data_IF_780095572391
#
_entry.id   IF_780095572391
#
_cell.length_a   1.000
_cell.length_b   1.000
_cell.length_c   1.000
_cell.angle_alpha   90.00
_cell.angle_beta   90.00
_cell.angle_gamma   90.00
#
_symmetry.space_group_name_H-M   'P 1'
#
loop_
_entity.id
_entity.type
_entity.pdbx_description
1 polymer ?
#
# COMPACT_ATOMS: atom_id res chain seq x y z
N UNK A 1 24.37 -9.62 -25.06
CA UNK A 1 24.71 -7.94 -24.74
C UNK A 1 24.04 -7.17 -25.59
N UNK A 2 23.03 -6.35 -25.75
CA UNK A 2 22.07 -5.65 -26.82
C UNK A 2 23.34 -3.56 -26.51
N UNK A 3 23.34 -3.32 -27.63
CA UNK A 3 24.29 -2.23 -27.41
C UNK A 3 23.04 -1.24 -28.62
N UNK A 4 23.20 0.28 -27.88
CA UNK A 4 22.09 1.04 -28.86
C UNK A 4 22.99 1.87 -29.56
N UNK A 5 22.72 1.99 -30.79
CA UNK A 5 23.78 2.74 -31.64
C UNK A 5 23.39 4.12 -31.94
N UNK A 6 24.38 4.97 -30.92
CA UNK A 6 24.36 6.29 -30.49
C UNK A 6 25.19 7.04 -31.88
N UNK A 7 25.43 7.14 -32.28
CA UNK A 7 26.35 8.13 -33.68
C UNK A 7 26.21 6.93 -34.45
N UNK A 8 26.07 6.49 -36.03
CA UNK A 8 26.12 5.84 -37.17
C UNK A 8 27.19 5.76 -37.96
N UNK A 9 27.90 7.04 -37.39
CA UNK A 9 29.12 7.39 -38.62
C UNK A 9 28.83 7.29 -39.71
N UNK A 10 30.31 6.18 -40.44
CA UNK A 10 29.87 5.94 -42.08
C UNK A 10 29.03 4.24 -42.29
N UNK A 11 28.78 3.82 -41.41
CA UNK A 11 27.90 2.87 -40.61
C UNK A 11 26.44 2.67 -41.59
N UNK A 12 26.25 1.74 -42.36
CA UNK A 12 24.37 1.96 -42.55
C UNK A 12 23.55 1.36 -41.49
N UNK A 13 23.39 1.55 -39.75
CA UNK A 13 22.75 1.45 -39.13
C UNK A 13 21.89 3.14 -39.33
N UNK A 14 21.30 2.95 -38.33
CA UNK A 14 20.57 4.10 -38.05
C UNK A 14 20.61 4.21 -36.53
N UNK A 15 20.74 5.83 -36.14
CA UNK A 15 20.75 6.07 -35.05
C UNK A 15 19.36 6.12 -34.01
N UNK A 16 19.67 5.23 -32.77
CA UNK A 16 18.69 4.45 -31.90
C UNK A 16 18.39 2.74 -31.79
N UNK A 17 19.12 2.31 -33.41
CA UNK A 17 18.68 0.96 -33.24
C UNK A 17 19.75 0.26 -32.50
N UNK A 18 18.93 -1.30 -31.82
CA UNK A 18 19.58 -1.95 -31.12
C UNK A 18 20.37 -3.04 -31.87
N UNK A 19 21.52 -3.33 -31.34
CA UNK A 19 22.72 -4.18 -32.47
C UNK A 19 22.74 -5.16 -31.10
N UNK A 20 23.36 -6.54 -31.70
CA UNK A 20 23.61 -7.73 -30.78
C UNK A 20 24.95 -7.63 -30.89
N UNK A 21 25.78 -8.36 -30.03
CA UNK A 21 27.62 -7.91 -29.54
C UNK A 21 28.01 -8.52 -30.90
N UNK A 22 27.42 -9.85 -31.31
CA UNK A 22 27.49 -10.37 -33.42
C UNK A 22 27.69 -9.21 -34.03
N UNK A 23 26.69 -8.51 -34.34
CA UNK A 23 26.53 -7.48 -35.05
C UNK A 23 27.51 -6.54 -35.13
N UNK A 24 27.64 -6.19 -33.88
CA UNK A 24 28.68 -5.28 -33.35
C UNK A 24 29.88 -5.65 -33.58
N UNK A 25 30.43 -6.60 -33.31
CA UNK A 25 31.84 -7.05 -33.77
C UNK A 25 32.17 -6.95 -35.34
N UNK A 26 30.92 -7.48 -36.02
CA UNK A 26 30.55 -7.47 -37.15
C UNK A 26 30.82 -6.00 -37.99
N UNK A 27 29.99 -5.46 -37.54
CA UNK A 27 30.19 -3.99 -38.25
C UNK A 27 31.44 -3.28 -38.13
N UNK A 28 32.20 -3.88 -36.62
CA UNK A 28 33.58 -3.00 -36.39
C UNK A 28 34.52 -3.62 -37.21
N UNK A 29 34.45 -4.96 -37.76
CA UNK A 29 35.38 -5.52 -38.74
C UNK A 29 35.15 -5.12 -40.61
N UNK A 30 33.94 -5.11 -40.75
CA UNK A 30 33.60 -5.00 -41.88
C UNK A 30 34.20 -3.66 -41.78
N UNK A 31 33.63 -2.12 -41.22
CA UNK A 31 34.18 -1.09 -41.71
C UNK A 31 35.78 -0.14 -41.11
N UNK A 32 36.14 -1.15 -40.40
CA UNK A 32 37.71 -1.09 -39.95
C UNK A 32 39.15 -1.14 -41.12
N UNK A 33 38.52 -2.40 -41.41
CA UNK A 33 39.19 -2.76 -42.53
C UNK A 33 38.76 -1.96 -44.39
N UNK A 34 37.50 -1.25 -44.13
CA UNK A 34 37.35 -0.28 -45.10
C UNK A 34 37.96 1.19 -45.80
N UNK A 35 37.97 1.86 -46.79
CA UNK A 35 39.02 2.92 -47.14
C UNK A 35 38.02 4.20 -46.29
N UNK A 36 36.79 3.90 -46.19
CA UNK A 36 36.09 5.13 -45.20
C UNK A 36 36.51 4.91 -43.41
N UNK A 37 36.64 3.77 -43.13
CA UNK A 37 36.90 3.43 -41.76
C UNK A 37 35.19 3.68 -41.02
N UNK A 38 35.83 3.93 -39.71
CA UNK A 38 34.15 4.00 -38.59
C UNK A 38 34.13 4.97 -38.70
N UNK A 39 34.67 6.21 -39.41
CA UNK A 39 33.89 7.47 -38.68
C UNK A 39 33.42 8.12 -37.30
N UNK A 40 32.62 8.52 -37.05
CA UNK A 40 32.47 8.81 -35.14
C UNK A 40 31.79 7.91 -35.09
N UNK A 41 31.38 6.62 -35.68
CA UNK A 41 30.70 5.78 -35.22
C UNK A 41 30.72 4.95 -33.48
N UNK A 42 29.56 5.29 -32.92
CA UNK A 42 29.89 4.78 -31.00
C UNK A 42 27.96 4.18 -31.00
N UNK A 43 28.63 3.14 -30.01
CA UNK A 43 27.87 2.73 -29.37
C UNK A 43 27.44 2.72 -28.20
N UNK A 44 26.70 2.19 -27.06
CA UNK A 44 26.66 2.63 -25.88
C UNK A 44 25.55 1.34 -25.53
N UNK A 45 25.80 1.08 -23.90
CA UNK A 45 25.36 0.41 -23.23
C UNK A 45 24.37 0.47 -22.50
N UNK A 46 23.28 -0.08 -22.10
CA UNK A 46 22.10 0.12 -20.93
C UNK A 46 21.28 1.67 -20.34
N UNK A 47 21.60 1.89 -19.50
CA UNK A 47 20.78 3.05 -18.91
C UNK A 47 22.24 4.33 -19.26
N UNK A 48 23.59 4.43 -19.47
CA UNK A 48 23.93 5.30 -19.99
C UNK A 48 23.89 5.95 -20.92
N UNK A 49 23.91 4.95 -21.90
CA UNK A 49 23.06 5.05 -23.38
C UNK A 49 22.13 5.69 -23.39
N UNK A 50 20.91 5.12 -23.06
CA UNK A 50 19.78 5.75 -23.01
C UNK A 50 19.40 7.13 -22.65
N UNK A 51 20.34 7.72 -21.30
CA UNK A 51 20.12 8.47 -21.06
C UNK A 51 21.12 9.99 -21.84
N UNK A 52 21.72 9.24 -22.08
CA UNK A 52 22.64 9.91 -23.47
C UNK A 52 21.45 10.62 -24.79
N UNK A 53 21.05 9.76 -25.14
CA UNK A 53 19.56 9.89 -25.89
C UNK A 53 18.73 10.47 -25.60
N UNK A 54 18.28 10.53 -24.38
CA UNK A 54 17.29 11.25 -23.98
C UNK A 54 17.51 12.71 -23.67
N UNK A 55 18.91 12.98 -23.36
CA UNK A 55 19.57 14.08 -23.16
C UNK A 55 19.51 15.40 -24.54
N UNK A 56 19.45 14.37 -25.65
CA UNK A 56 20.03 15.06 -26.92
C UNK A 56 18.16 15.49 -27.42
N UNK A 57 16.97 15.01 -26.71
CA UNK A 57 15.64 15.52 -27.30
C UNK A 57 15.27 16.91 -26.90
N UNK A 58 15.45 17.67 -28.35
CA UNK A 58 14.76 19.20 -27.65
C UNK A 58 13.00 18.88 -27.95
N UNK A 59 12.71 19.07 -26.65
CA UNK A 59 10.91 19.27 -26.53
C UNK A 59 10.27 20.22 -27.51
N UNK A 60 10.80 21.54 -27.71
CA UNK A 60 10.07 22.25 -28.57
C UNK A 60 9.96 21.47 -29.50
N UNK A 61 11.34 21.37 -30.42
CA UNK A 61 11.56 21.07 -31.92
C UNK A 61 10.27 20.09 -32.40
N UNK A 62 10.53 18.88 -31.33
CA UNK A 62 9.93 17.23 -31.11
C UNK A 62 8.13 17.55 -31.42
N UNK A 63 8.09 18.45 -30.65
CA UNK A 63 6.60 19.10 -30.18
C UNK A 63 5.63 19.73 -31.80
N UNK A 64 6.72 20.89 -31.91
CA UNK A 64 6.47 21.01 -33.46
C UNK A 64 6.17 20.05 -34.62
N UNK A 65 7.12 19.82 -34.50
CA UNK A 65 7.42 18.46 -35.81
C UNK A 65 6.50 17.49 -35.58
N UNK A 66 5.95 16.86 -34.43
CA UNK A 66 4.25 16.13 -33.90
C UNK A 66 3.27 16.56 -34.41
N UNK A 67 3.12 18.02 -33.51
CA UNK A 67 2.06 18.72 -34.71
C UNK A 67 1.80 19.12 -36.15
N UNK A 68 3.04 18.97 -36.84
CA UNK A 68 3.05 18.92 -37.92
C UNK A 68 2.29 17.30 -38.85
N UNK A 69 3.54 16.59 -38.74
CA UNK A 69 3.25 15.17 -39.08
C UNK A 69 1.73 14.95 -38.43
N UNK A 70 0.90 15.41 -37.68
CA UNK A 70 0.14 15.12 -37.03
C UNK A 70 -1.57 15.12 -38.05
N UNK A 71 -1.72 16.66 -38.84
CA UNK A 71 -2.27 16.88 -40.05
C UNK A 71 -1.86 15.91 -41.14
N UNK A 72 -0.97 15.49 -41.48
CA UNK A 72 -0.73 14.91 -42.47
C UNK A 72 -1.11 12.60 -42.46
N UNK A 73 -1.05 12.77 -41.32
CA UNK A 73 -0.94 11.43 -40.55
C UNK A 73 -2.58 10.55 -40.69
N UNK A 74 -2.90 9.66 -40.59
CA UNK A 74 -3.77 8.71 -40.90
C UNK A 74 -3.61 7.22 -40.18
N UNK A 75 -4.74 6.80 -39.47
CA UNK A 75 -4.80 5.28 -39.00
C UNK A 75 -3.30 5.25 -37.36
N UNK A 76 -3.30 4.32 -37.79
CA UNK A 76 -1.93 3.81 -36.51
C UNK A 76 -1.23 5.04 -36.56
N UNK A 77 -0.86 5.34 -37.26
CA UNK A 77 0.51 6.25 -37.32
C UNK A 77 0.21 7.47 -36.66
N UNK A 78 -1.49 8.04 -37.39
CA UNK A 78 -1.90 8.94 -36.34
C UNK A 78 -1.99 8.75 -34.84
N UNK A 79 -2.53 7.50 -34.56
CA UNK A 79 -2.46 6.92 -33.12
C UNK A 79 -1.31 7.05 -32.06
N UNK A 80 -0.30 6.62 -32.78
CA UNK A 80 0.98 6.57 -32.25
C UNK A 80 1.60 7.92 -32.31
N UNK A 81 1.76 9.06 -33.55
CA UNK A 81 1.93 10.27 -32.55
C UNK A 81 1.08 11.02 -31.81
N UNK A 82 -0.25 10.92 -31.42
CA UNK A 82 -1.12 11.31 -30.43
C UNK A 82 -0.16 10.89 -29.17
N UNK A 83 -0.21 9.69 -29.28
CA UNK A 83 0.90 9.44 -27.78
C UNK A 83 1.89 9.92 -27.23
N UNK A 84 2.76 9.96 -28.26
CA UNK A 84 3.82 10.75 -28.22
C UNK A 84 3.87 11.88 -28.68
N UNK A 85 3.08 12.70 -28.55
CA UNK A 85 2.85 14.18 -28.30
C UNK A 85 2.46 14.13 -27.02
N UNK A 86 1.27 13.55 -26.72
CA UNK A 86 1.03 13.73 -25.41
C UNK A 86 2.09 13.65 -23.95
N UNK A 87 3.10 12.65 -24.63
CA UNK A 87 4.30 12.30 -23.55
C UNK A 87 5.16 13.86 -23.43
N UNK A 88 5.38 13.94 -24.45
CA UNK A 88 6.55 15.09 -24.95
C UNK A 88 5.75 16.73 -24.69
N UNK A 89 4.46 17.17 -24.95
CA UNK A 89 3.57 18.15 -24.30
C UNK A 89 3.83 18.20 -22.31
N UNK A 90 3.66 16.69 -22.17
CA UNK A 90 3.71 16.75 -20.26
C UNK A 90 4.96 17.01 -19.96
N UNK A 91 5.83 16.74 -20.93
CA UNK A 91 7.78 17.14 -20.21
C UNK A 91 7.43 18.43 -20.45
N UNK A 92 7.07 19.11 -21.33
CA UNK A 92 7.11 20.47 -21.52
C UNK A 92 6.95 21.18 -21.06
N UNK A 93 5.87 21.20 -20.33
CA UNK A 93 4.70 21.75 -19.31
C UNK A 93 5.12 21.76 -17.99
N UNK A 94 5.25 20.45 -17.55
CA UNK A 94 6.08 20.60 -16.20
C UNK A 94 7.39 20.76 -16.43
N UNK A 95 8.06 20.79 -16.93
CA UNK A 95 9.55 21.13 -16.89
C UNK A 95 10.29 20.76 -16.98
N UNK A 96 10.25 19.61 -16.40
CA UNK A 96 10.93 18.21 -16.48
C UNK A 96 11.54 17.43 -17.53
N UNK A 97 13.25 17.64 -17.56
CA UNK A 97 14.02 16.92 -18.45
C UNK A 97 13.48 15.44 -18.85
N UNK A 98 13.51 15.00 -19.94
CA UNK A 98 13.97 13.51 -20.40
C UNK A 98 14.86 12.51 -19.81
N UNK A 99 15.86 13.55 -20.01
CA UNK A 99 17.07 12.57 -18.76
C UNK A 99 16.95 12.01 -17.60
N UNK A 100 16.13 12.72 -16.69
CA UNK A 100 15.69 12.84 -15.40
C UNK A 100 15.11 11.15 -15.22
N UNK A 101 14.20 10.23 -16.23
CA UNK A 101 13.77 9.36 -16.26
C UNK A 101 14.70 8.27 -15.84
N UNK A 102 16.20 8.32 -15.61
CA UNK A 102 17.52 7.59 -15.48
C UNK A 102 18.09 8.12 -14.27
N UNK A 103 18.04 7.49 -13.29
CA UNK A 103 18.40 7.75 -11.89
C UNK A 103 19.80 7.56 -12.06
N UNK A 104 20.70 8.45 -11.21
CA UNK A 104 21.95 8.39 -11.11
C UNK A 104 22.37 8.20 -10.08
N UNK A 105 21.36 8.59 -8.82
CA UNK A 105 21.41 7.65 -7.33
C UNK A 105 20.20 7.18 -7.26
N UNK A 106 20.01 6.21 -6.41
CA UNK A 106 19.54 5.55 -5.98
C UNK A 106 18.73 5.97 -4.71
N UNK A 107 17.62 6.83 -4.17
CA UNK A 107 17.37 7.23 -3.14
C UNK A 107 17.22 6.28 -2.21
N UNK A 108 17.52 6.56 -0.68
CA UNK A 108 17.33 5.78 0.50
C UNK A 108 16.29 6.36 1.10
N UNK A 109 15.37 5.69 1.51
CA UNK A 109 14.30 5.96 2.74
C UNK A 109 14.62 5.38 3.46
N UNK A 110 14.29 6.42 5.10
CA UNK A 110 14.18 6.80 6.23
C UNK A 110 14.38 5.65 6.92
N UNK A 111 15.31 5.14 8.22
CA UNK A 111 15.32 3.89 8.90
C UNK A 111 13.90 3.33 9.44
N UNK A 112 13.13 4.72 9.85
CA UNK A 112 11.78 4.17 10.34
C UNK A 112 10.63 3.77 9.34
N UNK A 113 10.93 3.86 8.46
CA UNK A 113 9.93 3.36 7.51
C UNK A 113 10.56 1.40 6.74
N UNK A 114 11.31 1.74 7.04
CA UNK A 114 12.42 -0.21 7.28
C UNK A 114 12.87 -0.52 8.33
N UNK A 115 12.01 -0.58 9.50
CA UNK A 115 12.57 -0.61 11.05
C UNK A 115 13.62 -2.15 10.58
N UNK A 116 14.76 -2.08 11.66
CA UNK A 116 15.03 -3.54 12.39
C UNK A 116 14.83 -3.19 14.09
N UNK A 117 14.07 -4.76 13.72
CA UNK A 117 13.98 -4.53 15.36
C UNK A 117 13.97 -5.83 16.03
N UNK A 118 14.85 -5.83 17.38
CA UNK A 118 15.21 -6.88 18.16
C UNK A 118 14.06 -7.82 18.48
N UNK A 119 14.18 -9.18 18.52
CA UNK A 119 13.26 -9.58 19.10
C UNK A 119 13.77 -10.38 20.17
N UNK A 120 13.09 -11.26 20.81
CA UNK A 120 12.75 -12.07 22.53
C UNK A 120 14.39 -12.88 21.63
N UNK A 121 14.92 -13.38 22.46
CA UNK A 121 16.48 -14.00 22.25
C UNK A 121 17.57 -14.10 21.18
N UNK A 122 17.69 -12.42 21.01
CA UNK A 122 18.79 -11.96 20.72
C UNK A 122 18.56 -11.77 19.08
N UNK A 123 17.57 -12.67 18.22
CA UNK A 123 17.13 -12.29 17.07
C UNK A 123 16.89 -11.21 16.62
N UNK A 124 17.19 -10.24 14.98
CA UNK A 124 16.87 -9.34 14.62
C UNK A 124 15.51 -9.88 13.48
N UNK A 125 14.15 -9.00 13.64
CA UNK A 125 13.45 -9.28 12.56
C UNK A 125 14.13 -7.43 11.74
N UNK A 126 13.95 -7.85 10.65
CA UNK A 126 14.39 -6.90 9.56
C UNK A 126 13.24 -6.53 8.34
N UNK A 127 12.93 -5.34 8.03
CA UNK A 127 12.40 -5.47 6.45
C UNK A 127 12.68 -5.81 5.55
N UNK A 128 12.21 -6.15 4.79
CA UNK A 128 12.83 -6.79 3.19
C UNK A 128 13.32 -5.70 2.51
N UNK A 129 13.60 -4.47 2.44
CA UNK A 129 13.57 -3.69 2.20
C UNK A 129 15.25 -2.75 2.23
N UNK A 130 15.78 -3.64 3.63
CA UNK A 130 17.02 -3.63 3.64
C UNK A 130 17.80 -4.22 3.56
N UNK A 131 17.47 -5.36 2.86
CA UNK A 131 18.07 -6.98 2.06
C UNK A 131 18.19 -6.32 0.44
N UNK A 132 16.74 -5.92 0.52
CA UNK A 132 17.51 -5.27 -1.38
C UNK A 132 17.99 -3.97 -1.55
N UNK A 133 18.31 -3.17 -0.46
CA UNK A 133 19.23 -2.16 -0.42
C UNK A 133 20.87 -2.83 -0.22
N UNK A 134 20.83 -3.44 0.95
CA UNK A 134 21.99 -4.46 0.92
C UNK A 134 22.64 -5.17 -0.57
N UNK A 135 21.72 -5.52 -1.44
CA UNK A 135 22.22 -6.49 -2.55
C UNK A 135 22.83 -5.35 -3.37
N UNK A 136 22.18 -4.06 -3.32
CA UNK A 136 22.39 -3.09 -4.36
C UNK A 136 24.08 -2.76 -4.14
N UNK A 137 24.15 -1.88 -2.87
CA UNK A 137 25.73 -1.49 -2.26
C UNK A 137 26.36 -2.69 -2.27
N UNK A 138 26.33 -3.66 -2.30
CA UNK A 138 27.32 -5.12 -2.44
C UNK A 138 27.63 -5.03 -3.80
N UNK A 139 26.88 -4.76 -5.20
CA UNK A 139 27.11 -4.94 -6.38
C UNK A 139 27.61 -3.54 -6.64
N UNK A 140 27.19 -2.62 -6.29
CA UNK A 140 27.95 -1.17 -6.84
C UNK A 140 29.33 -1.33 -6.39
N UNK A 141 29.50 -1.58 -4.82
CA UNK A 141 30.92 -1.44 -4.28
C UNK A 141 31.79 -2.69 -5.49
N UNK A 142 31.19 -4.12 -5.60
CA UNK A 142 32.13 -4.74 -5.99
C UNK A 142 32.46 -4.42 -7.41
N UNK A 143 30.83 -3.25 -8.82
CA UNK A 143 31.27 -2.67 -9.81
C UNK A 143 32.65 -2.02 -9.75
N UNK A 144 32.73 -1.00 -8.55
CA UNK A 144 34.11 0.10 -8.41
C UNK A 144 34.82 -0.94 -8.36
N UNK A 145 35.25 -1.57 -7.73
CA UNK A 145 36.44 -2.37 -7.73
C UNK A 145 37.04 -3.09 -8.92
N UNK A 146 35.90 -3.71 -9.69
CA UNK A 146 36.03 -4.41 -10.68
C UNK A 146 36.74 -2.81 -12.02
N UNK A 147 36.10 -2.02 -12.04
CA UNK A 147 36.51 -0.78 -12.72
C UNK A 147 37.85 -0.18 -12.24
N UNK A 148 37.77 0.07 -10.94
CA UNK A 148 39.55 0.36 -10.34
C UNK A 148 40.31 -0.65 -10.84
N UNK A 149 40.62 -1.74 -11.01
CA UNK A 149 41.04 -2.79 -11.45
C UNK A 149 41.23 -3.61 -12.79
N UNK A 150 40.69 -2.90 -13.65
CA UNK A 150 40.76 -2.71 -15.15
C UNK A 150 40.31 -4.57 -15.40
N UNK A 151 39.46 -4.68 -14.86
CA UNK A 151 38.84 -5.65 -15.16
C UNK A 151 38.30 -6.27 -16.86
N UNK A 152 38.38 -7.44 -17.32
CA UNK A 152 37.72 -7.41 -19.16
C UNK A 152 36.36 -7.19 -19.25
N UNK A 153 36.15 -6.34 -19.61
CA UNK A 153 34.74 -5.78 -20.12
C UNK A 153 33.99 -7.00 -19.93
N UNK A 154 33.81 -8.21 -20.38
CA UNK A 154 32.43 -8.95 -20.35
C UNK A 154 32.08 -9.19 -18.75
N UNK A 155 33.03 -9.20 -18.00
CA UNK A 155 33.02 -9.19 -16.32
C UNK A 155 32.39 -7.84 -16.17
N UNK A 156 32.81 -6.96 -16.47
CA UNK A 156 31.89 -5.39 -15.89
C UNK A 156 30.42 -5.61 -16.31
N UNK A 157 30.61 -5.82 -17.34
CA UNK A 157 29.29 -5.73 -18.52
C UNK A 157 27.77 -6.82 -17.40
N UNK A 158 28.57 -7.74 -17.12
CA UNK A 158 27.97 -8.87 -16.29
C UNK A 158 27.50 -8.37 -14.99
N UNK A 159 28.15 -7.38 -14.04
CA UNK A 159 27.96 -6.90 -12.70
C UNK A 159 26.80 -5.82 -13.11
N UNK A 160 27.40 -4.66 -14.45
CA UNK A 160 26.65 -3.72 -14.47
C UNK A 160 25.07 -4.52 -14.50
N UNK A 161 24.77 -5.59 -15.45
CA UNK A 161 23.64 -6.02 -15.33
C UNK A 161 22.89 -6.51 -14.54
N UNK A 162 23.83 -6.93 -13.56
CA UNK A 162 23.63 -7.51 -12.19
C UNK A 162 22.88 -6.31 -11.08
N UNK A 163 23.51 -5.40 -11.02
CA UNK A 163 23.43 -4.11 -10.68
C UNK A 163 21.93 -3.42 -11.03
N UNK A 164 21.81 -3.35 -11.80
CA UNK A 164 20.35 -3.28 -12.71
C UNK A 164 19.36 -3.88 -12.69
N UNK A 165 19.23 -5.11 -12.51
CA UNK A 165 18.40 -6.28 -11.35
C UNK A 165 17.63 -6.16 -10.63
N UNK A 166 19.53 -5.83 -9.48
CA UNK A 166 19.07 -5.30 -8.10
C UNK A 166 17.91 -4.33 -7.91
N UNK A 167 18.46 -3.05 -8.53
CA UNK A 167 17.58 -2.18 -8.66
C UNK A 167 16.44 -2.06 -9.06
N UNK A 168 16.21 -3.08 -9.91
CA UNK A 168 14.36 -3.30 -10.77
C UNK A 168 14.12 -4.37 -9.76
N UNK A 169 14.57 -5.13 -8.44
CA UNK A 169 13.94 -5.83 -7.28
C UNK A 169 14.00 -5.00 -6.46
N UNK A 170 13.97 -4.17 -6.30
CA UNK A 170 14.17 -2.78 -5.23
C UNK A 170 12.80 -1.78 -5.54
N UNK A 171 12.70 -1.36 -6.79
CA UNK A 171 11.76 -0.93 -7.31
C UNK A 171 10.34 -1.75 -7.67
N UNK A 172 10.43 -2.81 -8.21
CA UNK A 172 9.01 -3.92 -8.15
C UNK A 172 9.64 -5.38 -8.52
N UNK A 173 10.01 -5.64 -7.49
CA UNK A 173 10.02 -7.32 -7.42
C UNK A 173 9.15 -8.20 -8.15
N UNK A 174 9.88 -8.62 -9.27
CA UNK A 174 9.09 -9.82 -9.91
C UNK A 174 8.47 -9.13 -11.07
N UNK A 175 8.80 -7.89 -11.74
CA UNK A 175 8.35 -7.54 -12.72
C UNK A 175 9.10 -7.91 -13.95
N UNK A 176 10.20 -8.31 -13.92
CA UNK A 176 11.45 -8.94 -14.82
C UNK A 176 11.83 -9.82 -14.41
N UNK A 177 11.30 -10.98 -14.78
CA UNK A 177 11.61 -12.25 -14.66
C UNK A 177 10.94 -13.06 -13.08
N UNK A 178 12.52 -13.79 -12.69
CA UNK A 178 12.25 -14.65 -11.63
C UNK A 178 12.07 -13.20 -10.03
N UNK A 179 11.10 -13.44 -8.68
CA UNK A 179 11.43 -12.23 -8.32
C UNK A 179 12.29 -12.81 -7.01
N UNK A 180 13.04 -11.78 -6.62
CA UNK A 180 14.12 -11.83 -5.77
C UNK A 180 13.95 -12.87 -4.64
N UNK A 181 14.09 -13.81 -4.05
CA UNK A 181 13.49 -14.40 -2.41
C UNK A 181 14.37 -14.17 -1.21
N UNK A 182 13.86 -14.17 -0.49
CA UNK A 182 14.47 -14.66 1.00
C UNK A 182 14.53 -15.96 1.58
N UNK A 183 14.57 -15.89 2.27
CA UNK A 183 14.42 -17.13 3.90
C UNK A 183 13.12 -17.93 3.14
N UNK A 184 13.55 -19.37 3.66
CA UNK A 184 11.77 -20.19 2.83
C UNK A 184 11.07 -20.11 1.62
N UNK A 185 11.96 -18.96 0.56
CA UNK A 185 11.78 -19.05 -0.90
C UNK A 185 10.65 -17.90 -1.06
N UNK A 186 10.07 -17.18 -0.47
CA UNK A 186 9.29 -16.19 -0.25
C UNK A 186 10.01 -14.67 -0.85
N UNK A 187 8.76 -14.43 -1.90
CA UNK A 187 9.40 -13.14 -2.83
C UNK A 187 9.33 -12.24 -1.52
N UNK A 188 10.64 -11.44 -2.07
CA UNK A 188 11.01 -10.14 -0.90
C UNK A 188 10.25 -9.16 -1.71
N UNK A 189 9.68 -7.98 -0.19
CA UNK A 189 8.65 -7.20 -0.51
C UNK A 189 9.62 -5.93 -1.08
N UNK A 190 9.24 -5.02 -2.02
CA UNK A 190 9.51 -3.65 -2.92
C UNK A 190 9.09 -2.87 -2.13
N UNK A 191 9.62 -1.98 -2.74
CA UNK A 191 9.04 -0.29 -2.70
C UNK A 191 7.50 -0.65 -3.60
N UNK A 192 7.46 -1.10 -4.50
CA UNK A 192 6.12 -1.16 -5.09
C UNK A 192 4.82 -1.97 -4.79
N UNK A 193 5.73 -3.35 -3.64
CA UNK A 193 4.58 -3.62 -3.14
C UNK A 193 4.11 -2.73 -1.63
N UNK A 194 4.78 -2.17 -0.96
CA UNK A 194 4.25 -1.39 -0.21
C UNK A 194 3.33 -0.74 0.16
N UNK A 195 3.07 -0.10 -1.62
CA UNK A 195 1.99 0.62 -1.91
C UNK A 195 0.50 0.24 -2.51
N UNK A 196 1.28 -0.86 -3.51
CA UNK A 196 -0.34 -2.07 -4.23
C UNK A 196 -0.60 -2.96 -3.37
N UNK A 197 -2.25 -3.23 -3.42
CA UNK A 197 -2.79 -3.88 -3.07
C UNK A 197 -3.52 -3.86 -1.83
N UNK A 198 -4.03 -4.69 -1.00
CA UNK A 198 -4.40 -5.09 0.22
C UNK A 198 -3.72 -4.48 0.87
N UNK A 199 -2.48 -4.99 1.25
CA UNK A 199 -1.56 -4.40 2.30
C UNK A 199 -0.72 -3.56 2.21
N UNK A 200 -0.62 -2.75 1.39
CA UNK A 200 -0.39 -1.45 0.41
C UNK A 200 -0.87 -0.51 1.50
N UNK A 201 0.45 0.66 1.22
CA UNK A 201 -0.35 1.96 1.88
C UNK A 201 -1.31 2.61 1.88
N UNK A 202 -1.89 2.30 0.91
CA UNK A 202 -2.96 3.69 0.22
C UNK A 202 -4.15 2.49 0.92
N UNK A 203 -4.44 1.14 0.57
CA UNK A 203 -5.12 0.80 1.28
C UNK A 203 -5.32 0.44 3.00
N UNK A 204 -4.71 0.21 3.38
CA UNK A 204 -4.29 -0.10 4.71
C UNK A 204 -4.33 0.57 5.60
N UNK A 205 -3.70 1.89 5.62
CA UNK A 205 -3.30 3.39 5.88
C UNK A 205 -3.66 4.51 5.76
N UNK A 206 -4.32 4.64 4.51
CA UNK A 206 -4.79 6.08 3.96
C UNK A 206 -6.39 6.07 3.78
N UNK A 207 -6.70 4.90 2.97
CA UNK A 207 -8.40 4.50 2.89
C UNK A 207 -8.86 4.48 4.13
N UNK A 208 -8.46 3.63 4.76
CA UNK A 208 -8.89 2.96 5.88
C UNK A 208 -7.98 3.45 7.26
N UNK A 209 -7.87 3.49 8.38
CA UNK A 209 -7.20 3.20 9.47
C UNK A 209 -8.03 2.48 10.13
N UNK A 210 -6.71 2.08 11.54
CA UNK A 210 -7.61 1.01 12.94
C UNK A 210 -7.75 2.30 13.51
N UNK A 211 -8.76 2.46 14.78
CA UNK A 211 -9.40 3.53 15.23
C UNK A 211 -9.62 3.12 16.69
N UNK A 212 -9.59 4.20 17.46
CA UNK A 212 -9.80 2.91 19.05
C UNK A 212 -11.20 3.14 19.31
N UNK A 213 -11.81 2.78 20.04
CA UNK A 213 -13.07 2.40 20.23
C UNK A 213 -13.84 1.28 19.73
N UNK A 214 -12.99 0.22 19.59
CA UNK A 214 -13.71 -0.35 18.17
C UNK A 214 -13.17 -1.92 18.82
N UNK A 215 -14.34 -2.70 18.76
CA UNK A 215 -14.18 -4.05 19.20
C UNK A 215 -14.84 -5.16 18.24
N UNK A 216 -14.41 -6.20 17.93
CA UNK A 216 -15.14 -7.25 17.45
C UNK A 216 -15.41 -8.53 18.74
N UNK A 217 -16.47 -9.35 17.88
CA UNK A 217 -17.30 -10.65 18.59
C UNK A 217 -18.27 -11.22 17.90
N UNK A 218 -18.25 -12.50 18.02
CA UNK A 218 -20.03 -13.20 17.37
C UNK A 218 -20.78 -12.49 17.56
N UNK A 219 -21.95 -12.60 16.27
CA UNK A 219 -23.13 -12.47 17.06
C UNK A 219 -23.88 -13.54 17.17
N UNK A 220 -25.57 -13.66 17.98
CA UNK A 220 -26.33 -14.47 18.08
C UNK A 220 -27.36 -13.50 18.01
N UNK A 221 -28.49 -14.49 17.50
CA UNK A 221 -29.89 -13.88 17.96
C UNK A 221 -30.44 -13.79 19.33
N UNK A 222 -31.35 -12.31 19.94
CA UNK A 222 -31.71 -11.86 20.78
C UNK A 222 -32.79 -11.61 20.60
N UNK A 223 -33.88 -12.66 21.17
CA UNK A 223 -35.53 -12.79 20.66
C UNK A 223 -35.71 -11.52 21.56
N UNK A 224 -35.45 -11.35 22.31
CA UNK A 224 -35.71 -10.59 24.26
C UNK A 224 -35.71 -8.81 23.29
N UNK A 225 -34.48 -8.63 22.51
CA UNK A 225 -34.26 -7.41 22.44
C UNK A 225 -35.07 -6.36 22.01
N UNK A 226 -35.41 -5.72 21.62
CA UNK A 226 -36.23 -4.52 20.91
C UNK A 226 -35.07 -4.27 19.82
N UNK A 227 -35.65 -3.48 18.39
CA UNK A 227 -35.44 -3.37 17.09
C UNK A 227 -34.36 -2.26 17.34
N UNK A 228 -34.41 -1.70 17.97
CA UNK A 228 -33.25 -0.46 18.06
C UNK A 228 -32.13 -1.17 18.82
N UNK A 229 -32.20 -2.18 19.69
CA UNK A 229 -31.12 -2.48 20.76
C UNK A 229 -30.51 -3.48 20.52
N UNK A 230 -29.24 -3.22 21.05
CA UNK A 230 -28.36 -4.19 20.91
C UNK A 230 -27.39 -5.27 22.22
N UNK A 231 -27.28 -6.16 22.02
CA UNK A 231 -26.55 -6.62 23.48
C UNK A 231 -25.27 -7.04 23.85
N UNK A 232 -24.69 -5.94 23.78
CA UNK A 232 -23.56 -5.65 24.25
C UNK A 232 -22.61 -6.37 25.17
N UNK A 233 -21.55 -7.89 24.87
CA UNK A 233 -20.99 -8.11 26.55
C UNK A 233 -20.45 -7.14 27.62
N UNK A 234 -20.70 -7.78 28.55
CA UNK A 234 -19.94 -7.26 29.77
C UNK A 234 -18.49 -6.55 29.47
N UNK A 235 -17.77 -7.33 29.03
CA UNK A 235 -16.20 -7.31 29.21
C UNK A 235 -15.66 -6.80 28.07
N UNK A 236 -16.74 -6.54 27.03
CA UNK A 236 -16.45 -5.62 25.78
C UNK A 236 -16.76 -3.93 26.26
N UNK A 237 -17.72 -4.23 26.96
CA UNK A 237 -18.59 -2.67 27.00
C UNK A 237 -17.43 -1.52 27.68
N UNK A 238 -16.93 -2.44 28.89
CA UNK A 238 -16.08 -2.01 29.84
C UNK A 238 -14.81 -1.42 29.25
N UNK A 239 -14.18 -2.31 27.97
CA UNK A 239 -13.24 -1.69 27.29
C UNK A 239 -13.58 -0.64 26.31
N UNK A 240 -14.66 -0.55 25.87
CA UNK A 240 -15.00 0.39 24.98
C UNK A 240 -15.26 1.91 25.53
N UNK A 241 -16.28 1.52 27.18
CA UNK A 241 -16.43 2.68 27.41
C UNK A 241 -15.28 3.10 28.51
N UNK A 242 -14.70 2.88 28.78
CA UNK A 242 -13.57 3.05 29.76
C UNK A 242 -13.08 4.47 30.17
N UNK A 243 -12.73 5.31 29.07
CA UNK A 243 -12.45 6.99 29.60
C UNK A 243 -13.78 7.36 30.03
N UNK A 244 -15.22 6.79 29.42
CA UNK A 244 -16.27 7.70 30.14
C UNK A 244 -16.57 7.22 31.67
N UNK A 245 -16.43 5.97 31.68
CA UNK A 245 -16.87 5.34 33.02
C UNK A 245 -15.75 6.17 33.68
N UNK A 246 -14.34 6.34 33.88
CA UNK A 246 -13.34 6.68 34.67
C UNK A 246 -13.71 8.39 34.41
N UNK A 247 -14.29 9.17 33.83
CA UNK A 247 -14.69 10.23 34.08
C UNK A 247 -16.30 10.36 34.84
N UNK A 248 -16.96 9.52 34.81
CA UNK A 248 -18.19 9.35 35.40
C UNK A 248 -17.63 9.12 36.86
N UNK A 249 -16.94 8.40 37.67
CA UNK A 249 -16.28 7.80 38.86
C UNK A 249 -15.52 8.61 39.48
N UNK A 250 -14.60 9.83 38.54
CA UNK A 250 -14.42 11.07 39.31
C UNK A 250 -15.66 11.72 39.35
N UNK A 251 -15.96 12.07 38.63
CA UNK A 251 -17.05 13.32 38.52
C UNK A 251 -18.57 12.78 39.95
N UNK A 252 -18.73 11.60 40.01
CA UNK A 252 -19.79 10.91 41.33
C UNK A 252 -18.77 10.66 42.60
N UNK A 253 -17.58 11.56 42.54
CA UNK A 253 -16.60 11.03 43.73
C UNK A 253 -16.43 10.28 44.09
N UNK A 254 -16.38 9.29 43.62
CA UNK A 254 -16.50 7.34 43.71
C UNK A 254 -14.91 6.95 43.97
N UNK A 255 -14.30 8.20 42.98
CA UNK A 255 -12.72 7.63 42.69
C UNK A 255 -12.19 9.51 43.06
N UNK A 256 -10.93 9.42 43.74
CA UNK A 256 -10.79 10.72 44.27
C UNK A 256 -9.90 11.71 42.78
N UNK A 257 -9.16 10.75 42.13
CA UNK A 257 -8.33 10.65 40.94
C UNK A 257 -8.15 9.77 39.70
N UNK A 258 -8.16 10.08 38.44
CA UNK A 258 -8.18 9.03 37.24
C UNK A 258 -7.17 7.87 37.74
N UNK A 259 -6.00 7.90 38.65
CA UNK A 259 -5.47 6.86 38.50
C UNK A 259 -6.46 5.75 39.61
N UNK A 260 -7.29 6.43 40.60
CA UNK A 260 -7.97 5.15 41.44
C UNK A 260 -8.87 4.94 40.89
N UNK A 261 -9.58 5.43 39.96
CA UNK A 261 -10.79 5.18 38.76
C UNK A 261 -9.94 4.05 37.38
N UNK A 262 -9.09 3.97 37.40
CA UNK A 262 -8.34 3.52 36.25
C UNK A 262 -8.42 2.59 37.18
N UNK A 263 -7.31 2.03 38.40
CA UNK A 263 -7.88 0.84 39.54
C UNK A 263 -8.77 0.24 39.55
N UNK A 264 -9.81 0.66 39.89
CA UNK A 264 -10.89 0.30 40.03
C UNK A 264 -11.98 -0.34 39.07
N UNK A 265 -11.67 0.26 37.49
CA UNK A 265 -12.11 -0.46 36.67
C UNK A 265 -11.04 -1.78 35.81
N UNK A 266 -10.06 -1.83 36.36
CA UNK A 266 -8.95 -2.76 36.06
C UNK A 266 -9.28 -3.96 37.31
N UNK A 267 -9.66 -3.67 38.32
CA UNK A 267 -10.26 -5.09 39.32
C UNK A 267 -11.87 -4.64 39.26
N UNK A 268 -12.59 -4.44 38.18
CA UNK A 268 -14.42 -4.91 37.89
C UNK A 268 -14.96 -4.86 39.55
N UNK A 269 -14.95 -3.75 39.95
CA UNK A 269 -15.44 -3.48 41.35
C UNK A 269 -16.87 -3.13 40.73
N UNK A 270 -17.74 -3.33 42.02
CA UNK A 270 -19.17 -3.44 41.99
C UNK A 270 -19.94 -2.30 41.11
N UNK A 271 -19.33 -1.19 41.78
CA UNK A 271 -19.85 0.84 41.34
C UNK A 271 -19.12 0.75 39.74
N UNK A 272 -18.09 0.51 39.37
CA UNK A 272 -18.09 0.67 37.88
C UNK A 272 -19.15 -0.50 37.22
N UNK A 273 -19.57 -1.15 37.32
CA UNK A 273 -21.53 -1.91 36.84
C UNK A 273 -22.38 -0.84 36.36
N UNK A 274 -22.65 0.00 37.84
CA UNK A 274 -23.58 0.74 38.06
C UNK A 274 -23.16 1.79 37.26
N UNK A 275 -22.01 2.19 37.05
CA UNK A 275 -21.61 4.06 36.53
C UNK A 275 -22.31 3.40 35.13
N UNK A 276 -21.40 2.21 34.49
CA UNK A 276 -21.28 1.71 32.98
C UNK A 276 -22.89 1.77 32.33
N UNK A 277 -23.17 1.50 33.22
CA UNK A 277 -24.83 0.76 32.88
C UNK A 277 -25.75 2.28 32.78
N UNK A 278 -24.91 3.33 33.47
CA UNK A 278 -25.64 4.64 33.41
C UNK A 278 -25.43 5.59 32.16
N UNK A 279 -23.90 5.12 31.71
CA UNK A 279 -22.74 5.90 30.98
C UNK A 279 -23.42 5.49 29.23
N UNK A 280 -24.01 3.91 29.19
CA UNK A 280 -23.98 3.19 28.29
C UNK A 280 -25.55 4.11 27.65
N UNK A 281 -26.64 4.43 28.26
CA UNK A 281 -28.19 4.79 28.08
C UNK A 281 -27.85 6.07 27.15
N UNK A 282 -27.11 6.99 26.89
CA UNK A 282 -26.76 7.87 26.55
C UNK A 282 -25.42 7.48 25.29
N UNK A 283 -24.75 6.62 25.04
CA UNK A 283 -23.60 6.47 23.84
C UNK A 283 -24.48 4.81 23.25
N UNK A 284 -25.22 5.58 21.87
CA UNK A 284 -25.11 4.25 21.05
C UNK A 284 -24.02 3.97 20.56
N UNK A 285 -23.84 2.61 20.15
CA UNK A 285 -22.97 1.97 19.02
C UNK A 285 -23.36 1.82 18.02
N UNK A 286 -22.45 1.78 16.74
CA UNK A 286 -22.59 1.49 15.54
C UNK A 286 -22.23 -0.35 15.40
N UNK A 287 -22.89 -0.52 14.58
CA UNK A 287 -22.52 -2.30 14.22
C UNK A 287 -22.27 -2.33 12.72
N UNK A 288 -21.30 -2.91 12.48
CA UNK A 288 -21.01 -2.90 10.96
C UNK A 288 -20.76 -4.85 11.01
N UNK A 289 -21.52 -5.44 9.99
CA UNK A 289 -20.78 -6.75 9.40
C UNK A 289 -20.18 -6.72 8.16
N UNK A 290 -18.73 -7.44 7.66
CA UNK A 290 -18.19 -7.08 6.62
C UNK A 290 -18.74 -9.01 5.69
N UNK A 291 -18.94 -8.75 4.66
CA UNK A 291 -18.92 -7.72 3.85
C UNK A 291 -20.12 -6.92 3.86
N UNK A 292 -19.89 -5.34 3.59
CA UNK A 292 -20.77 -4.33 3.97
C UNK A 292 -21.32 -4.32 2.60
N UNK A 293 -22.59 -5.04 1.87
CA UNK A 293 -23.14 -5.17 0.51
C UNK A 293 -24.55 -3.74 0.34
N UNK A 294 -25.01 -3.46 1.23
CA UNK A 294 -25.47 -2.55 1.21
C UNK A 294 -25.51 -1.16 2.77
N UNK A 295 -26.36 -0.23 2.70
CA UNK A 295 -26.41 1.04 3.47
C UNK A 295 -26.65 -0.07 5.12
N UNK A 296 -27.45 -0.60 5.13
CA UNK A 296 -28.30 -1.59 6.72
C UNK A 296 -27.32 -2.67 6.81
N UNK A 297 -26.28 -2.91 6.24
CA UNK A 297 -25.17 -3.66 6.59
C UNK A 297 -24.22 -2.74 8.08
N UNK A 298 -24.68 -1.62 8.43
CA UNK A 298 -23.72 -0.51 9.31
C UNK A 298 -25.73 0.36 9.91
N UNK A 299 -25.34 -0.16 11.09
CA UNK A 299 -26.41 0.56 11.78
C UNK A 299 -25.81 0.85 13.15
N UNK A 300 -27.08 2.08 13.66
CA UNK A 300 -26.66 2.41 15.18
C UNK A 300 -28.10 1.55 16.23
N UNK A 301 -27.52 1.14 17.12
CA UNK A 301 -27.99 0.66 18.30
C UNK A 301 -27.94 0.79 19.92
N UNK A 302 -29.09 0.90 20.63
CA UNK A 302 -28.50 1.42 21.67
C UNK A 302 -28.41 -0.05 22.68
N UNK A 303 -26.90 0.14 22.90
CA UNK A 303 -26.40 -1.07 24.04
C UNK A 303 -27.14 -1.34 25.38
N UNK A 304 -27.32 -2.85 25.23
CA UNK A 304 -27.93 -3.22 26.76
C UNK A 304 -26.41 -4.53 27.12
N UNK A 305 -26.25 -4.12 28.47
CA UNK A 305 -25.34 -4.92 28.89
C UNK A 305 -25.80 -6.98 28.87
N UNK A 306 -25.20 -7.55 28.42
CA UNK A 306 -25.47 -9.31 28.59
C UNK A 306 -24.51 -10.21 28.65
N UNK A 307 -24.55 -10.85 29.98
CA UNK A 307 -23.91 -12.22 30.10
C UNK A 307 -22.97 -12.92 28.79
N UNK A 308 -21.80 -12.90 28.65
CA UNK A 308 -21.59 -13.91 27.90
C UNK A 308 -20.05 -13.35 26.94
N UNK A 309 -19.70 -14.23 25.80
CA UNK A 309 -18.95 -13.09 24.64
C UNK A 309 -19.63 -12.60 23.35
N UNK A 310 -20.48 -13.25 22.90
CA UNK A 310 -21.21 -12.78 21.96
C UNK A 310 -22.59 -11.65 21.81
N UNK A 311 -22.51 -10.49 21.32
CA UNK A 311 -23.18 -9.68 21.05
C UNK A 311 -24.46 -10.34 20.38
N UNK A 312 -25.13 -9.50 20.91
CA UNK A 312 -27.13 -10.30 20.49
C UNK A 312 -27.68 -8.90 20.11
N UNK A 313 -28.49 -9.51 18.33
CA UNK A 313 -28.84 -8.50 17.83
C UNK A 313 -30.56 -9.13 17.43
N UNK A 314 -31.50 -8.28 17.54
CA UNK A 314 -32.95 -8.52 16.98
C UNK A 314 -33.20 -9.69 15.82
N UNK A 315 -34.04 -10.61 15.73
CA UNK A 315 -33.71 -11.31 14.74
C UNK A 315 -34.17 -10.93 12.66
N UNK A 316 -35.35 -9.57 13.13
CA UNK A 316 -35.29 -8.85 12.35
C UNK A 316 -34.17 -8.00 11.81
N UNK A 317 -33.23 -7.68 12.37
CA UNK A 317 -31.97 -6.82 11.89
C UNK A 317 -31.21 -8.08 11.48
N UNK A 318 -31.16 -9.06 12.44
CA UNK A 318 -29.92 -10.21 11.63
C UNK A 318 -30.02 -10.25 10.12
N UNK A 319 -30.76 -9.99 9.56
CA UNK A 319 -31.47 -10.01 7.62
C UNK A 319 -30.81 -9.15 7.33
N UNK A 320 -30.70 -7.92 7.65
CA UNK A 320 -29.98 -6.90 6.80
C UNK A 320 -28.70 -7.27 7.16
N UNK A 321 -27.99 -7.52 8.32
CA UNK A 321 -26.43 -8.11 8.55
C UNK A 321 -26.07 -9.48 7.54
N UNK A 322 -26.89 -10.37 7.15
CA UNK A 322 -26.95 -11.70 6.26
C UNK A 322 -26.15 -12.30 6.83
N UNK A 323 -26.65 -12.39 8.47
CA UNK A 323 -26.24 -13.44 9.53
C UNK A 323 -27.71 -14.51 9.35
N UNK A 324 -27.50 -15.57 9.50
CA UNK A 324 -28.50 -16.72 9.90
C UNK A 324 -29.00 -16.91 10.87
N UNK A 325 -30.21 -16.93 11.00
CA UNK A 325 -31.01 -17.72 11.98
C UNK A 325 -31.00 -18.52 12.68
N UNK A 326 -30.32 -19.84 11.96
CA UNK A 326 -30.46 -20.42 12.84
C UNK A 326 -29.32 -20.54 14.47
N UNK A 327 -31.01 -21.11 14.95
CA UNK A 327 -30.82 -21.48 16.74
C UNK A 327 -29.47 -22.69 16.54
N UNK A 328 -28.49 -22.35 16.91
CA UNK A 328 -27.84 -23.64 17.04
C UNK A 328 -27.20 -23.10 18.93
N UNK A 329 -27.34 -24.04 20.03
CA UNK A 329 -26.77 -24.52 21.28
C UNK A 329 -25.29 -23.58 21.26
N UNK A 330 -24.98 -22.94 21.91
CA UNK A 330 -23.65 -22.31 22.37
C UNK A 330 -22.55 -23.07 22.22
N UNK A 331 -22.68 -24.28 22.43
CA UNK A 331 -21.37 -25.24 22.16
C UNK A 331 -21.15 -25.48 20.60
N UNK A 332 -22.15 -25.45 19.45
CA UNK A 332 -22.33 -25.85 18.07
C UNK A 332 -21.69 -24.70 17.55
N UNK A 333 -21.80 -23.76 18.01
CA UNK A 333 -21.72 -21.94 17.51
C UNK A 333 -20.15 -22.05 17.88
N UNK A 334 -19.87 -21.83 18.40
CA UNK A 334 -17.94 -22.07 19.28
C UNK A 334 -17.26 -23.05 17.88
N UNK A 335 -17.80 -24.07 17.34
CA UNK A 335 -16.95 -25.22 16.65
C UNK A 335 -17.00 -24.63 15.02
N UNK A 336 -18.14 -24.10 14.78
CA UNK A 336 -18.35 -23.48 13.21
C UNK A 336 -18.27 -22.20 13.13
N UNK A 337 -17.75 -20.79 14.13
CA UNK A 337 -17.53 -20.16 14.09
C UNK A 337 -16.16 -19.95 13.41
N UNK A 338 -15.39 -20.32 14.27
CA UNK A 338 -14.16 -19.98 13.90
C UNK A 338 -13.98 -20.20 12.50
N UNK A 339 -14.33 -20.94 11.16
CA UNK A 339 -13.71 -20.74 9.94
C UNK A 339 -14.60 -19.44 9.65
N UNK A 340 -15.82 -18.40 10.11
CA UNK A 340 -16.31 -17.51 8.96
C UNK A 340 -15.94 -16.04 10.44
N UNK A 341 -14.76 -16.03 10.61
CA UNK A 341 -14.35 -14.93 11.75
C UNK A 341 -14.71 -13.82 10.85
N UNK A 342 -15.58 -12.60 11.21
CA UNK A 342 -15.90 -11.38 11.23
C UNK A 342 -14.59 -10.69 10.45
N UNK A 343 -13.99 -10.91 9.15
CA UNK A 343 -12.61 -10.43 8.27
C UNK A 343 -13.48 -9.11 7.97
N UNK A 344 -13.87 -8.47 8.35
CA UNK A 344 -14.48 -7.06 8.03
C UNK A 344 -14.01 -5.76 8.68
N UNK A 345 -13.30 -5.23 7.97
CA UNK A 345 -12.69 -3.64 8.23
C UNK A 345 -14.22 -3.22 8.63
N UNK A 346 -14.84 -2.94 9.89
CA UNK A 346 -15.82 -2.41 10.12
C UNK A 346 -15.68 -1.89 11.50
N UNK A 347 -15.21 -0.87 12.41
CA UNK A 347 -15.06 -0.39 13.66
C UNK A 347 -16.25 -0.29 14.19
N UNK A 348 -16.11 -0.59 15.44
CA UNK A 348 -17.28 -0.22 16.05
C UNK A 348 -17.28 0.86 16.55
N UNK A 349 -18.21 2.15 16.24
CA UNK A 349 -17.52 3.43 16.73
C UNK A 349 -18.30 3.89 18.01
N UNK A 350 -18.00 4.27 19.09
CA UNK A 350 -18.17 4.81 19.83
C UNK A 350 -18.48 6.48 19.10
N UNK A 351 -19.78 7.51 19.26
CA UNK A 351 -19.57 8.45 18.69
C UNK A 351 -18.96 9.32 20.06
N UNK A 352 -18.27 10.15 20.19
CA UNK A 352 -18.06 10.93 21.54
C UNK A 352 -19.15 12.04 21.75
N UNK A 353 -19.67 12.07 23.09
CA UNK A 353 -21.11 13.02 23.20
C UNK A 353 -20.32 14.24 22.47
N UNK A 354 -20.31 15.26 21.80
CA UNK A 354 -20.25 16.68 22.16
C UNK A 354 -21.83 17.20 21.68
N UNK A 355 -22.38 17.70 22.86
CA UNK A 355 -23.41 18.24 22.85
C UNK A 355 -24.30 18.44 21.83
N UNK A 356 -25.53 18.33 21.52
CA UNK A 356 -26.49 18.78 20.89
C UNK A 356 -26.40 18.85 19.37
N UNK A 357 -25.61 18.64 18.61
CA UNK A 357 -25.29 18.00 17.37
C UNK A 357 -25.09 16.73 16.33
N UNK A 358 -25.32 15.66 17.68
CA UNK A 358 -24.83 14.29 17.03
C UNK A 358 -25.56 13.54 15.88
N UNK A 359 -26.83 14.34 15.45
CA UNK A 359 -27.30 14.23 14.18
C UNK A 359 -26.53 14.54 12.90
N UNK A 360 -26.15 15.79 13.12
CA UNK A 360 -25.54 16.25 11.92
C UNK A 360 -24.15 15.57 11.52
N UNK A 361 -23.28 15.09 12.34
CA UNK A 361 -21.83 14.62 12.40
C UNK A 361 -22.10 13.64 11.73
N UNK A 362 -23.43 12.87 12.24
CA UNK A 362 -23.40 10.77 11.52
C UNK A 362 -23.41 11.34 10.56
N UNK A 363 -24.30 12.24 9.67
CA UNK A 363 -24.48 12.75 8.01
C UNK A 363 -22.96 12.73 7.68
N UNK A 364 -22.26 13.55 8.37
CA UNK A 364 -21.37 14.22 7.65
C UNK A 364 -19.74 12.90 7.83
N UNK A 365 -19.74 12.09 8.82
CA UNK A 365 -19.00 11.53 8.49
C UNK A 365 -19.91 9.74 7.51
N UNK A 366 -20.88 9.45 7.27
CA UNK A 366 -21.43 8.78 6.40
C UNK A 366 -21.26 9.59 5.07
N UNK A 367 -21.34 10.97 4.95
CA UNK A 367 -21.06 11.86 3.71
C UNK A 367 -19.40 12.05 3.15
N UNK A 368 -18.54 11.55 4.32
CA UNK A 368 -17.13 11.47 4.32
C UNK A 368 -16.81 10.68 3.17
N UNK A 369 -17.60 9.50 4.00
CA UNK A 369 -17.42 7.82 3.08
C UNK A 369 -17.90 7.73 2.14
N UNK A 370 -19.03 8.53 1.64
CA UNK A 370 -19.67 8.10 0.03
C UNK A 370 -18.72 9.06 -0.67
N UNK A 371 -17.84 10.19 -0.06
CA UNK A 371 -17.20 10.81 -1.29
C UNK A 371 -16.08 9.90 -1.19
N UNK A 372 -15.19 9.26 -0.35
CA UNK A 372 -13.96 8.91 -0.48
C UNK A 372 -14.08 7.11 -0.79
N UNK A 373 -14.91 6.92 -1.38
CA UNK A 373 -15.23 5.28 -2.08
C UNK A 373 -16.15 5.56 -3.75
N UNK A 374 -15.42 6.16 -4.46
CA UNK A 374 -15.56 6.51 -5.80
C UNK A 374 -16.05 5.16 -7.00
N UNK A 375 -16.16 4.10 -6.65
CA UNK A 375 -16.35 2.91 -6.57
C UNK A 375 -17.24 2.12 -6.28
N UNK A 376 -18.70 2.45 -6.05
CA UNK A 376 -19.74 2.12 -5.87
C UNK A 376 -20.70 2.81 -7.12
#
# INVERSE_FOLDING_TARGET
>A
ASFVVLDPGTTNLSKKDVISDAEYRRVTEEYRNSDEGLGNFRVGMGAEAIKELLAEIDLEAEAEELKKSLKNASGQKKARNIKRLEVVEAFRLSGNRPEWMVLDAVPVIPPDIRPMVQLDGGRFATSDLNDLYRRIINRNNRLKRLLELGAPDIIIRNEKRMLQEAVDALIDNGRRGRPVTGPGNRALKSLSDMLKGKSGRFRQNLLGKRVDYSGRSVIVVGPELKIYQCGLPKEMAIELFKPFVMKELVANGTAHNIKSAKKMVEKLQTEVWDVLEEVIKEHPVMLNRAPTLHRLGIQAFEPILVEGKAIKLHPLVCTAFNASLTEQPAETVRRRSCSRSFTGYGPWYLLPDTGKTGFDRRRQVLQERERSNPCL
#
